data_IF_142796125728
#
_entry.id   IF_142796125728
#
_cell.length_a   1.000
_cell.length_b   1.000
_cell.length_c   1.000
_cell.angle_alpha   90.00
_cell.angle_beta   90.00
_cell.angle_gamma   90.00
#
_symmetry.space_group_name_H-M   'P 1'
#
loop_
_entity.id
_entity.type
_entity.pdbx_description
1 polymer ?
#
# COMPACT_ATOMS: atom_id res chain seq x y z
N UNK A 1 -35.97 -61.07 28.98
CA UNK A 1 -34.29 -61.35 28.92
C UNK A 1 -33.50 -60.36 28.92
N UNK A 2 -33.06 -59.58 29.18
CA UNK A 2 -32.09 -58.00 29.28
C UNK A 2 -31.23 -58.40 28.92
N UNK A 3 -30.43 -57.90 27.55
CA UNK A 3 -29.13 -58.08 27.61
C UNK A 3 -28.29 -56.64 27.70
N UNK A 4 -27.42 -56.57 28.16
CA UNK A 4 -26.73 -55.76 29.61
C UNK A 4 -26.06 -54.06 28.71
N UNK A 5 -25.16 -53.38 29.70
CA UNK A 5 -25.24 -52.07 29.73
C UNK A 5 -24.21 -52.25 28.28
N UNK A 6 -24.47 -51.00 27.53
CA UNK A 6 -22.76 -50.44 26.34
C UNK A 6 -21.76 -49.98 27.14
N UNK A 7 -20.61 -50.42 26.86
CA UNK A 7 -19.35 -49.59 27.95
C UNK A 7 -19.07 -48.39 26.89
N UNK A 8 -18.75 -48.04 27.78
CA UNK A 8 -18.61 -46.35 27.57
C UNK A 8 -17.85 -45.67 27.03
N UNK A 9 -18.73 -44.68 26.36
CA UNK A 9 -17.62 -43.99 25.12
C UNK A 9 -16.17 -43.05 25.63
N UNK A 10 -15.83 -43.18 24.59
CA UNK A 10 -13.99 -42.86 24.55
C UNK A 10 -14.34 -41.17 24.32
N UNK A 11 -13.38 -40.23 25.40
CA UNK A 11 -13.69 -39.67 25.52
C UNK A 11 -12.54 -38.80 24.17
N UNK A 12 -13.45 -37.92 23.85
CA UNK A 12 -12.89 -36.82 22.77
C UNK A 12 -12.67 -36.05 23.64
N UNK A 13 -10.87 -35.39 23.89
CA UNK A 13 -10.01 -34.65 23.94
C UNK A 13 -9.24 -34.45 22.86
N UNK A 14 -9.89 -33.12 22.34
CA UNK A 14 -9.58 -31.57 21.90
C UNK A 14 -8.38 -31.81 20.84
N UNK A 15 -8.28 -32.19 19.68
CA UNK A 15 -7.26 -30.97 18.28
C UNK A 15 -5.68 -30.64 19.40
N UNK A 16 -5.20 -31.77 18.75
CA UNK A 16 -3.11 -31.59 18.58
C UNK A 16 -3.29 -31.29 16.85
N UNK A 17 -4.19 -30.22 16.62
CA UNK A 17 -3.92 -29.35 15.61
C UNK A 17 -2.32 -29.17 15.59
N UNK A 18 -1.71 -29.75 14.98
CA UNK A 18 -0.18 -29.37 14.12
C UNK A 18 -0.93 -27.77 13.61
N UNK A 19 -0.65 -26.76 14.69
CA UNK A 19 -0.99 -25.22 13.69
C UNK A 19 0.29 -25.37 12.68
N UNK A 20 -0.62 -25.83 11.78
CA UNK A 20 0.49 -25.61 9.96
C UNK A 20 0.97 -24.06 9.99
N UNK A 21 2.16 -23.85 9.70
CA UNK A 21 1.80 -22.62 10.02
C UNK A 21 1.92 -21.24 8.46
N UNK A 22 0.76 -21.94 8.27
CA UNK A 22 -0.39 -21.27 7.55
C UNK A 22 -1.51 -20.39 7.70
N UNK A 23 -1.72 -20.38 9.42
CA UNK A 23 -2.58 -19.87 10.10
C UNK A 23 -1.46 -17.85 11.00
N UNK A 24 -0.18 -18.22 10.48
CA UNK A 24 -0.08 -16.71 10.28
C UNK A 24 -0.95 -15.82 8.96
N UNK A 25 -2.10 -15.74 9.57
CA UNK A 25 -2.56 -14.91 8.33
C UNK A 25 -2.30 -13.26 9.02
N UNK A 26 -1.56 -13.16 8.31
CA UNK A 26 -1.20 -11.97 7.40
C UNK A 26 -2.29 -12.04 6.54
N UNK A 27 -3.14 -10.72 6.70
CA UNK A 27 -4.30 -10.32 6.43
C UNK A 27 -3.95 -9.80 5.13
N UNK A 28 -4.30 -10.57 3.57
CA UNK A 28 -3.73 -9.73 2.79
C UNK A 28 -4.19 -7.97 2.85
N UNK A 29 -2.90 -7.32 2.46
CA UNK A 29 -3.17 -5.62 2.38
C UNK A 29 -4.43 -5.38 1.40
N UNK A 30 -4.70 -4.51 1.55
CA UNK A 30 -5.60 -3.82 0.46
C UNK A 30 -5.18 -4.18 -1.08
N UNK A 31 -5.77 -4.85 -1.56
CA UNK A 31 -6.07 -5.31 -3.06
C UNK A 31 -6.81 -4.77 -3.38
N UNK A 32 -5.88 -3.84 -5.14
CA UNK A 32 -6.39 -3.03 -5.83
C UNK A 32 -7.05 -4.05 -6.85
N UNK A 33 -7.77 -4.54 -6.95
CA UNK A 33 -8.95 -5.47 -7.94
C UNK A 33 -9.31 -4.30 -9.35
N UNK A 34 -8.64 -5.05 -10.64
CA UNK A 34 -9.05 -3.85 -11.29
C UNK A 34 -10.21 -4.25 -11.92
N UNK A 35 -10.56 -3.04 -12.37
CA UNK A 35 -12.50 -3.53 -12.71
C UNK A 35 -12.61 -4.08 -13.24
N UNK A 36 -13.99 -4.33 -13.94
CA UNK A 36 -14.23 -5.55 -14.98
C UNK A 36 -14.82 -5.29 -15.56
N UNK A 37 -15.94 -3.94 -15.28
CA UNK A 37 -17.13 -4.30 -16.08
C UNK A 37 -16.43 -2.52 -17.19
N UNK A 38 -16.54 -2.80 -18.09
CA UNK A 38 -16.25 -1.97 -19.10
C UNK A 38 -15.81 -0.33 -18.95
N UNK A 39 -17.49 0.20 -17.96
CA UNK A 39 -17.68 1.45 -17.96
C UNK A 39 -16.20 1.72 -16.80
N UNK A 40 -16.41 1.55 -15.77
CA UNK A 40 -15.48 1.17 -14.84
C UNK A 40 -13.60 1.20 -15.53
N UNK A 41 -13.54 0.88 -16.52
CA UNK A 41 -12.89 0.73 -17.35
C UNK A 41 -12.43 2.03 -18.39
N UNK A 42 -12.96 2.24 -18.48
CA UNK A 42 -12.87 3.81 -19.58
C UNK A 42 -13.15 4.81 -18.43
N UNK A 43 -13.62 5.06 -17.27
CA UNK A 43 -13.49 5.59 -16.03
C UNK A 43 -12.10 5.63 -15.28
N UNK A 44 -11.15 4.30 -15.09
CA UNK A 44 -9.94 4.54 -14.77
C UNK A 44 -9.19 4.97 -15.38
N UNK A 45 -9.25 4.40 -16.79
CA UNK A 45 -8.23 5.07 -17.99
C UNK A 45 -8.62 6.88 -17.83
N UNK A 46 -9.61 7.62 -17.78
CA UNK A 46 -10.11 8.92 -17.94
C UNK A 46 -8.95 9.28 -16.66
N UNK A 47 -9.47 8.85 -14.95
CA UNK A 47 -8.93 9.04 -13.93
C UNK A 47 -7.53 9.24 -14.57
N UNK A 48 -6.48 8.12 -14.70
CA UNK A 48 -5.33 7.88 -14.71
C UNK A 48 -4.44 9.34 -16.12
N UNK A 49 -5.39 9.43 -16.51
CA UNK A 49 -5.03 10.48 -18.13
C UNK A 49 -5.13 11.69 -17.36
N UNK A 50 -5.98 11.97 -16.21
CA UNK A 50 -6.19 13.51 -16.09
C UNK A 50 -4.91 13.56 -14.99
N UNK A 51 -5.08 12.77 -13.89
CA UNK A 51 -3.83 12.71 -12.74
C UNK A 51 -2.36 12.95 -13.38
N UNK A 52 -2.68 12.24 -14.47
CA UNK A 52 -0.97 12.49 -14.62
C UNK A 52 -0.63 13.88 -15.30
N UNK A 53 -1.70 14.61 -15.67
CA UNK A 53 -1.33 16.50 -16.26
C UNK A 53 -1.59 17.08 -15.08
N UNK A 54 -2.15 16.60 -13.71
CA UNK A 54 -2.10 17.43 -12.84
C UNK A 54 -0.97 17.45 -12.16
N UNK A 55 0.15 15.85 -11.87
CA UNK A 55 1.28 15.37 -11.33
C UNK A 55 1.94 16.53 -11.97
N UNK A 56 2.08 16.72 -13.51
CA UNK A 56 3.27 17.25 -14.39
C UNK A 56 3.67 18.62 -13.96
N UNK A 57 2.04 19.42 -13.47
CA UNK A 57 2.09 20.81 -12.92
C UNK A 57 2.31 21.16 -12.03
N UNK A 58 2.00 19.84 -10.75
CA UNK A 58 2.69 20.08 -9.50
C UNK A 58 3.96 19.67 -9.15
N UNK A 59 4.72 18.97 -10.58
CA UNK A 59 6.09 18.85 -10.18
C UNK A 59 6.72 20.15 -10.81
N UNK A 60 6.49 20.87 -11.76
CA UNK A 60 6.77 21.81 -12.27
C UNK A 60 6.52 23.23 -11.12
N UNK A 61 5.57 23.05 -10.27
CA UNK A 61 5.22 24.05 -9.35
C UNK A 61 6.28 23.61 -8.58
N UNK A 62 6.57 22.62 -8.05
CA UNK A 62 7.22 21.98 -6.84
C UNK A 62 8.97 22.20 -7.46
N UNK A 63 9.63 22.44 -8.44
CA UNK A 63 10.43 22.86 -9.33
C UNK A 63 10.82 23.95 -9.40
N UNK A 64 9.58 24.66 -9.46
CA UNK A 64 9.59 26.29 -9.64
C UNK A 64 10.05 27.08 -7.87
N UNK A 65 9.03 26.20 -6.88
CA UNK A 65 10.04 27.12 -5.94
C UNK A 65 10.86 26.56 -5.57
N UNK A 66 11.29 25.13 -5.84
CA UNK A 66 12.34 24.74 -4.82
C UNK A 66 13.64 25.27 -5.99
N UNK A 67 13.55 26.01 -7.26
CA UNK A 67 14.80 26.60 -8.04
C UNK A 67 14.43 27.96 -7.57
N UNK A 68 12.91 28.50 -7.07
CA UNK A 68 13.30 29.71 -6.34
C UNK A 68 13.63 29.74 -5.07
N UNK A 69 13.59 28.98 -4.20
CA UNK A 69 14.13 28.38 -3.25
C UNK A 69 15.68 28.84 -3.03
N UNK A 70 16.66 28.06 -3.91
CA UNK A 70 17.92 28.00 -4.30
C UNK A 70 18.62 28.93 -5.15
N UNK A 71 17.28 30.32 -5.46
CA UNK A 71 17.60 32.00 -5.05
C UNK A 71 17.33 32.54 -3.72
N UNK A 72 17.19 31.70 -2.99
CA UNK A 72 16.26 32.56 -1.45
C UNK A 72 17.26 31.99 -0.52
N UNK A 73 17.25 30.44 -0.24
CA UNK A 73 18.68 30.14 0.40
C UNK A 73 20.06 29.67 -0.33
N UNK A 74 20.61 30.77 -0.72
CA UNK A 74 22.03 30.66 -1.19
C UNK A 74 22.55 29.33 -1.74
N UNK A 75 22.21 29.11 -2.83
CA UNK A 75 22.92 27.81 -3.40
C UNK A 75 24.50 28.17 -3.52
N UNK A 76 24.86 26.62 -4.27
CA UNK A 76 26.60 26.45 -3.91
C UNK A 76 27.10 27.29 -5.06
N UNK A 77 26.16 28.63 -5.67
CA UNK A 77 26.89 29.31 -6.53
C UNK A 77 27.03 30.83 -5.53
N UNK A 78 26.40 30.87 -4.30
CA UNK A 78 26.65 32.14 -3.17
C UNK A 78 28.15 31.99 -2.76
N UNK A 79 28.56 30.57 -2.40
CA UNK A 79 30.18 30.39 -1.90
C UNK A 79 31.19 30.65 -2.35
N UNK A 80 31.12 31.32 -3.91
CA UNK A 80 31.96 31.64 -4.36
C UNK A 80 32.09 33.02 -5.17
N UNK A 81 31.08 34.24 -4.08
CA UNK A 81 31.22 35.64 -4.23
C UNK A 81 31.26 35.99 -2.93
N UNK A 82 31.62 35.70 -2.03
CA UNK A 82 31.80 36.11 -0.62
C UNK A 82 33.34 36.42 -0.09
N UNK A 83 34.26 36.41 -1.52
CA UNK A 83 35.74 36.87 -1.29
C UNK A 83 36.42 37.91 -2.32
N UNK A 84 35.97 39.18 -2.00
CA UNK A 84 36.66 40.48 -2.12
C UNK A 84 35.72 41.54 -2.24
N UNK A 85 36.73 42.39 -1.27
CA UNK A 85 36.10 44.16 -0.98
C UNK A 85 35.02 43.65 0.46
#
# INVERSE_FOLDING_TARGET
>A
MAQGALKKSKKTTATAQRESRSNARTRPGPRQVAPKKAALVRQAKLNKKLTSGLVLKTERSLAQKAGHLEILAGGKKDKGKGGKK
#
